data_IF_479869144998
#
_entry.id   IF_479869144998
#
_cell.length_a   1.000
_cell.length_b   1.000
_cell.length_c   1.000
_cell.angle_alpha   90.00
_cell.angle_beta   90.00
_cell.angle_gamma   90.00
#
_symmetry.space_group_name_H-M   'P 1'
#
loop_
_entity.id
_entity.type
_entity.pdbx_description
1 polymer ?
#
# COMPACT_ATOMS: atom_id res chain seq x y z
N UNK A 1 14.15 15.96 -59.09
CA UNK A 1 15.30 15.77 -58.82
C UNK A 1 15.26 14.18 -58.38
N UNK A 2 15.85 13.45 -58.81
CA UNK A 2 15.54 12.22 -57.60
C UNK A 2 17.09 11.90 -57.08
N UNK A 3 16.53 11.84 -55.66
CA UNK A 3 17.78 11.98 -54.75
C UNK A 3 17.90 10.47 -54.61
N UNK A 4 19.10 9.69 -54.83
CA UNK A 4 19.68 8.19 -54.66
C UNK A 4 20.28 7.91 -53.42
N UNK A 5 19.38 7.59 -52.58
CA UNK A 5 20.15 7.38 -51.55
C UNK A 5 20.99 5.98 -51.38
N UNK A 6 22.37 6.15 -51.30
CA UNK A 6 23.35 5.10 -50.98
C UNK A 6 22.97 3.86 -50.48
N UNK A 7 22.81 2.71 -50.85
CA UNK A 7 22.59 1.57 -49.72
C UNK A 7 23.03 1.55 -48.16
N UNK A 8 23.89 1.68 -48.40
CA UNK A 8 24.92 2.03 -46.63
C UNK A 8 24.01 2.93 -46.01
N UNK A 9 23.78 4.65 -46.13
CA UNK A 9 23.16 5.82 -45.63
C UNK A 9 21.60 4.97 -45.47
N UNK A 10 21.09 4.49 -45.84
CA UNK A 10 19.48 3.68 -45.67
C UNK A 10 19.91 3.21 -44.35
N UNK A 11 20.75 2.01 -44.38
CA UNK A 11 20.91 0.76 -43.09
C UNK A 11 21.22 1.86 -41.93
N UNK A 12 22.37 2.70 -41.83
CA UNK A 12 22.92 3.80 -40.98
C UNK A 12 21.47 4.70 -40.26
N UNK A 13 20.53 5.15 -41.39
CA UNK A 13 19.30 5.79 -41.22
C UNK A 13 18.32 4.79 -40.22
N UNK A 14 18.02 4.10 -40.79
CA UNK A 14 17.13 2.94 -40.14
C UNK A 14 17.82 2.74 -38.48
N UNK A 15 19.15 2.07 -38.47
CA UNK A 15 19.90 1.95 -37.46
C UNK A 15 19.58 2.90 -36.39
N UNK A 16 19.87 4.14 -36.55
CA UNK A 16 19.90 5.68 -35.32
C UNK A 16 18.04 5.83 -35.23
N UNK A 17 17.01 5.50 -36.25
CA UNK A 17 15.72 5.53 -36.04
C UNK A 17 15.48 4.98 -34.82
N UNK A 18 15.72 3.46 -35.08
CA UNK A 18 15.34 2.38 -34.21
C UNK A 18 16.01 2.63 -32.77
N UNK A 19 17.56 3.00 -32.33
CA UNK A 19 18.31 3.59 -31.11
C UNK A 19 17.23 4.74 -30.60
N UNK A 20 17.10 5.67 -31.24
CA UNK A 20 16.05 6.93 -31.02
C UNK A 20 14.99 6.39 -30.37
N UNK A 21 14.43 5.52 -30.79
CA UNK A 21 12.95 4.98 -30.45
C UNK A 21 12.42 3.97 -29.44
N UNK A 22 13.98 3.38 -29.24
CA UNK A 22 14.21 2.80 -27.91
C UNK A 22 14.42 3.31 -26.79
N UNK A 23 14.76 4.41 -27.31
CA UNK A 23 15.48 5.46 -25.78
C UNK A 23 14.22 5.96 -25.36
N UNK A 24 13.41 6.53 -26.45
CA UNK A 24 11.94 7.25 -26.27
C UNK A 24 11.45 6.34 -25.52
N UNK A 25 10.83 5.08 -25.73
CA UNK A 25 10.53 4.04 -24.83
C UNK A 25 10.60 3.54 -23.22
N UNK A 26 12.14 3.63 -23.55
CA UNK A 26 12.85 3.46 -21.98
C UNK A 26 12.44 4.54 -21.16
N UNK A 27 12.87 5.41 -21.78
CA UNK A 27 12.31 6.92 -20.86
C UNK A 27 10.89 7.20 -20.62
N UNK A 28 9.74 6.60 -21.36
CA UNK A 28 8.71 6.62 -21.11
C UNK A 28 8.06 5.34 -20.09
N UNK A 29 8.97 4.15 -19.86
CA UNK A 29 8.32 3.47 -19.19
C UNK A 29 9.16 3.52 -17.73
N UNK A 30 10.46 4.27 -17.57
CA UNK A 30 10.70 4.61 -16.57
C UNK A 30 9.74 5.96 -15.88
N UNK A 31 9.25 7.05 -16.31
CA UNK A 31 8.31 7.53 -16.40
C UNK A 31 6.60 7.06 -15.75
N UNK A 32 6.39 6.00 -15.76
CA UNK A 32 5.38 5.19 -15.74
C UNK A 32 5.58 4.55 -14.68
N UNK A 33 6.72 4.18 -14.25
CA UNK A 33 7.10 3.31 -12.98
C UNK A 33 7.01 4.00 -11.71
N UNK A 34 7.01 5.78 -11.70
CA UNK A 34 7.32 6.36 -10.78
C UNK A 34 5.80 7.15 -10.45
N UNK A 35 5.13 7.12 -11.19
CA UNK A 35 3.72 7.62 -11.39
C UNK A 35 3.26 6.97 -9.47
N UNK A 36 3.62 7.43 -8.24
CA UNK A 36 3.39 7.37 -6.79
C UNK A 36 1.84 8.06 -7.47
N UNK A 37 0.84 6.89 -6.29
CA UNK A 37 -0.35 7.37 -6.55
C UNK A 37 -0.51 8.85 -6.19
N UNK A 38 -1.17 9.98 -6.82
CA UNK A 38 -0.96 11.16 -6.32
C UNK A 38 -1.92 11.20 -4.76
N UNK A 39 -1.04 11.64 -3.69
CA UNK A 39 -1.65 11.60 -2.27
C UNK A 39 -2.59 12.76 -2.58
N UNK A 40 -3.89 12.36 -1.84
CA UNK A 40 -5.23 12.35 -2.35
C UNK A 40 -4.78 13.38 -0.98
N UNK A 41 -5.56 14.95 -1.67
CA UNK A 41 -5.24 15.75 -0.74
C UNK A 41 -6.41 15.68 0.41
N UNK A 42 -6.35 14.79 1.03
CA UNK A 42 -7.36 14.59 2.13
C UNK A 42 -7.34 15.80 3.73
N UNK A 43 -6.46 16.46 3.34
CA UNK A 43 -5.66 17.64 4.58
C UNK A 43 -5.50 16.83 5.67
N UNK A 44 -5.15 15.20 5.81
CA UNK A 44 -5.04 14.69 6.88
C UNK A 44 -3.63 14.79 6.99
N UNK A 45 -2.65 14.75 8.20
CA UNK A 45 -1.32 14.97 8.25
C UNK A 45 -0.51 14.10 7.70
N UNK A 46 0.85 14.01 7.29
CA UNK A 46 1.19 12.72 6.23
C UNK A 46 0.93 11.28 6.97
N UNK A 47 1.65 11.44 8.17
CA UNK A 47 1.82 10.51 9.00
C UNK A 47 0.30 9.40 9.12
N UNK A 48 -1.10 10.35 9.10
CA UNK A 48 -2.05 9.78 9.59
C UNK A 48 -2.45 9.25 8.17
N UNK A 49 -2.22 10.12 7.39
CA UNK A 49 -2.44 9.83 6.11
C UNK A 49 -2.18 8.47 5.06
N UNK A 50 -0.70 7.83 5.96
CA UNK A 50 -0.23 7.13 5.93
C UNK A 50 -1.23 5.61 6.28
N UNK A 51 -0.87 6.15 7.86
CA UNK A 51 -1.96 4.99 8.52
C UNK A 51 -3.04 4.71 8.08
N UNK A 52 -4.33 6.00 7.31
CA UNK A 52 -5.23 5.43 6.86
C UNK A 52 -5.13 4.83 5.85
N UNK A 53 -4.08 4.98 4.96
CA UNK A 53 -4.17 4.57 3.41
C UNK A 53 -3.44 2.74 3.93
N UNK A 54 -2.52 2.72 4.64
CA UNK A 54 -2.35 1.01 5.37
C UNK A 54 -3.41 0.43 5.38
N UNK A 55 -4.10 0.41 6.44
CA UNK A 55 -5.56 0.24 6.83
C UNK A 55 -6.44 0.26 5.71
N UNK A 56 -6.80 0.60 5.17
CA UNK A 56 -7.46 0.88 3.94
C UNK A 56 -7.09 -0.07 2.99
N UNK A 57 -5.74 -0.16 2.46
CA UNK A 57 -5.28 -1.50 1.97
C UNK A 57 -5.20 -2.70 2.32
N UNK A 58 -5.58 -2.94 4.05
CA UNK A 58 -5.16 -3.95 4.89
C UNK A 58 -6.68 -4.86 4.81
N UNK A 59 -7.45 -3.63 4.95
CA UNK A 59 -8.70 -4.33 5.34
C UNK A 59 -9.67 -4.28 3.84
N UNK A 60 -9.34 -3.66 2.44
CA UNK A 60 -9.96 -4.04 0.99
C UNK A 60 -9.87 -5.80 0.81
N UNK A 61 -10.66 -6.66 1.03
CA UNK A 61 -10.25 -7.48 0.93
C UNK A 61 -11.43 -8.05 -0.33
N UNK A 62 -10.90 -9.01 -1.39
CA UNK A 62 -11.56 -10.09 -2.61
C UNK A 62 -11.04 -11.01 -2.72
N UNK A 63 -11.69 -12.03 -2.28
CA UNK A 63 -11.75 -13.59 -2.47
C UNK A 63 -10.78 -14.33 -3.79
N UNK A 64 -11.84 -13.20 -4.99
CA UNK A 64 -11.29 -13.48 -6.36
C UNK A 64 -10.31 -12.96 -6.68
N UNK A 65 -9.48 -12.08 -5.90
CA UNK A 65 -8.16 -11.38 -6.23
C UNK A 65 -6.79 -12.78 -5.81
N UNK A 66 -6.04 -12.51 -6.30
CA UNK A 66 -4.71 -13.45 -6.28
C UNK A 66 -4.34 -13.01 -4.96
N UNK A 67 -3.75 -13.55 -3.85
CA UNK A 67 -2.99 -13.02 -3.09
C UNK A 67 -1.72 -12.23 -2.85
N UNK A 68 -0.91 -12.45 -4.10
CA UNK A 68 0.10 -11.60 -4.70
C UNK A 68 -0.53 -10.16 -4.53
N UNK A 69 -1.63 -9.91 -5.12
CA UNK A 69 -1.99 -8.91 -5.59
C UNK A 69 -2.50 -8.00 -4.29
N UNK A 70 -3.19 -8.48 -3.69
CA UNK A 70 -3.51 -8.27 -1.95
C UNK A 70 -2.54 -7.79 -1.24
N UNK A 71 -1.28 -8.72 -1.16
CA UNK A 71 -0.09 -8.21 -0.81
C UNK A 71 1.21 -6.89 -1.01
N UNK A 72 0.94 -7.15 -1.97
CA UNK A 72 1.25 -6.04 -3.13
C UNK A 72 1.05 -4.63 -2.98
N UNK A 73 -0.77 -4.66 -3.23
CA UNK A 73 -1.67 -3.34 -2.58
C UNK A 73 -1.11 -2.84 -1.18
N UNK A 74 -1.12 -3.36 -0.04
CA UNK A 74 -0.71 -3.43 0.97
C UNK A 74 0.75 -3.14 1.56
N UNK A 75 1.78 -3.49 0.55
CA UNK A 75 2.97 -3.37 0.30
C UNK A 75 3.54 -2.14 0.32
N UNK A 76 2.70 -1.31 -0.38
CA UNK A 76 2.67 0.08 -1.21
C UNK A 76 3.03 0.76 -0.02
N UNK A 77 2.78 0.62 0.29
CA UNK A 77 1.93 1.59 1.63
C UNK A 77 2.92 1.27 3.30
N UNK A 78 3.71 0.00 3.80
CA UNK A 78 4.74 -0.47 4.14
C UNK A 78 6.25 -0.21 4.21
N UNK A 79 6.51 -0.46 5.54
CA UNK A 79 8.11 -1.10 5.22
C UNK A 79 8.72 -2.21 4.93
N UNK A 80 9.76 -2.22 4.78
CA UNK A 80 10.17 -3.86 3.96
C UNK A 80 9.97 -4.75 5.03
N UNK A 81 9.99 -4.04 6.54
CA UNK A 81 9.50 -5.29 7.76
C UNK A 81 8.06 -5.07 7.82
N UNK A 82 7.21 -4.35 7.67
CA UNK A 82 6.26 -4.23 7.55
C UNK A 82 5.53 -5.39 6.78
N UNK A 83 6.11 -5.09 5.46
CA UNK A 83 5.56 -6.17 4.26
C UNK A 83 6.20 -7.27 4.77
N UNK A 84 7.37 -7.28 5.21
CA UNK A 84 7.50 -9.03 5.54
C UNK A 84 6.48 -9.79 6.30
N UNK A 85 6.19 -8.61 7.23
CA UNK A 85 5.33 -9.58 8.42
C UNK A 85 3.52 -9.21 7.69
N UNK A 86 3.47 -8.82 6.32
CA UNK A 86 1.83 -8.93 6.00
C UNK A 86 2.36 -10.60 5.11
N UNK A 87 3.29 -10.59 4.76
CA UNK A 87 3.74 -11.82 3.32
C UNK A 87 3.99 -13.07 4.65
N UNK A 88 4.95 -13.03 5.95
CA UNK A 88 5.27 -14.66 5.87
C UNK A 88 3.60 -14.48 7.29
N UNK A 89 2.86 -13.43 7.87
CA UNK A 89 2.07 -13.43 9.02
C UNK A 89 0.84 -13.72 8.45
N UNK A 90 0.56 -12.29 8.65
CA UNK A 90 -1.02 -12.25 7.68
C UNK A 90 -1.73 -13.00 6.83
N UNK A 91 -0.77 -12.74 5.53
CA UNK A 91 -1.41 -13.08 4.47
C UNK A 91 -1.35 -14.86 4.66
N UNK A 92 -1.22 -15.85 4.82
CA UNK A 92 -1.58 -17.26 5.42
C UNK A 92 -2.90 -17.30 6.00
N UNK A 93 -2.98 -16.72 7.16
CA UNK A 93 -4.17 -16.42 7.91
C UNK A 93 -5.77 -15.86 7.22
N UNK A 94 -5.55 -14.43 6.78
CA UNK A 94 -6.00 -13.51 6.27
C UNK A 94 -6.67 -14.53 4.53
N UNK A 95 -5.80 -15.10 3.79
CA UNK A 95 -5.88 -15.64 2.52
C UNK A 95 -6.90 -16.97 2.84
N UNK A 96 -6.70 -17.64 3.80
CA UNK A 96 -7.48 -19.09 4.24
C UNK A 96 -9.19 -18.19 4.67
N UNK A 97 -9.05 -17.09 5.16
CA UNK A 97 -10.77 -17.00 5.77
C UNK A 97 -11.36 -16.39 4.47
N UNK A 98 -10.42 -15.98 4.08
CA UNK A 98 -11.44 -14.94 2.74
C UNK A 98 -11.34 -16.06 1.75
N UNK A 99 -10.90 -17.03 1.14
CA UNK A 99 -11.44 -17.79 0.46
C UNK A 99 -12.47 -18.73 0.60
N UNK A 100 -12.42 -19.45 1.88
CA UNK A 100 -13.31 -20.12 2.84
C UNK A 100 -14.53 -19.83 2.99
N UNK A 101 -15.01 -18.14 3.02
CA UNK A 101 -15.89 -17.62 3.54
C UNK A 101 -16.36 -16.53 2.16
N UNK A 102 -15.56 -16.86 1.24
CA UNK A 102 -15.71 -15.56 -0.32
C UNK A 102 -16.18 -14.38 0.35
N UNK A 103 -15.13 -13.71 0.77
CA UNK A 103 -15.24 -12.24 1.54
C UNK A 103 -14.80 -11.69 0.73
N UNK A 104 -16.24 -10.27 0.10
CA UNK A 104 -15.62 -9.44 -0.83
C UNK A 104 -16.27 -8.53 -0.42
N UNK A 105 -15.38 -7.31 0.54
CA UNK A 105 -15.32 -5.84 1.21
C UNK A 105 -14.51 -4.84 0.88
N UNK A 106 -14.75 -3.35 1.26
CA UNK A 106 -14.11 -2.42 1.14
C UNK A 106 -14.20 -1.70 2.75
N UNK A 107 -13.54 -1.08 3.38
CA UNK A 107 -13.64 -0.48 4.53
C UNK A 107 -13.80 1.11 4.79
N UNK A 108 -14.24 1.71 5.90
CA UNK A 108 -14.22 2.90 5.80
C UNK A 108 -13.12 3.07 7.45
N UNK A 109 -12.34 3.90 7.06
CA UNK A 109 -11.07 4.60 8.04
C UNK A 109 -11.59 5.67 8.67
N UNK A 110 -11.60 5.28 10.01
CA UNK A 110 -12.00 6.99 10.85
C UNK A 110 -10.75 7.51 11.71
N UNK A 111 -9.85 8.50 11.63
CA UNK A 111 -9.13 8.42 12.01
C UNK A 111 -9.75 9.08 14.37
N UNK A 112 -9.13 8.30 14.94
CA UNK A 112 -9.47 7.99 16.33
C UNK A 112 -8.60 9.25 17.50
N UNK A 113 -6.71 8.79 17.66
CA UNK A 113 -5.88 9.92 18.20
C UNK A 113 -4.60 9.21 17.51
N UNK A 114 -4.16 9.70 18.25
CA UNK A 114 -2.85 9.72 17.81
C UNK A 114 -2.40 8.86 19.55
N UNK A 115 -1.71 8.01 19.48
CA UNK A 115 -1.34 7.42 20.84
C UNK A 115 0.01 7.46 21.42
N UNK A 116 0.62 7.69 20.46
CA UNK A 116 2.65 7.48 21.18
C UNK A 116 3.08 8.41 19.58
N UNK A 117 3.98 9.39 20.22
CA UNK A 117 4.88 10.09 19.00
C UNK A 117 6.12 10.46 19.72
N UNK A 118 6.92 9.39 19.05
CA UNK A 118 8.28 9.29 19.06
C UNK A 118 9.01 9.73 17.41
N UNK A 119 8.93 11.25 17.19
CA UNK A 119 9.25 11.58 16.33
C UNK A 119 8.98 10.85 14.58
N UNK A 120 9.99 10.26 14.29
CA UNK A 120 9.73 9.16 13.03
C UNK A 120 9.07 8.36 13.28
N UNK A 121 8.54 7.63 14.58
CA UNK A 121 7.51 6.56 14.89
C UNK A 121 6.29 7.44 15.64
N UNK A 122 5.14 6.84 14.96
CA UNK A 122 3.89 7.07 15.31
C UNK A 122 2.92 6.08 15.69
N UNK A 123 2.33 6.25 17.06
CA UNK A 123 1.16 4.94 17.04
C UNK A 123 -0.24 5.74 16.44
N UNK A 124 -0.79 5.24 15.69
CA UNK A 124 -2.14 5.95 15.51
C UNK A 124 -3.06 4.76 16.20
N UNK A 125 -4.51 5.36 16.93
CA UNK A 125 -5.97 4.48 16.86
C UNK A 125 -6.76 5.21 15.65
N UNK A 126 -6.92 4.09 15.12
CA UNK A 126 -8.62 4.30 13.61
C UNK A 126 -9.36 3.45 14.07
N UNK A 127 -10.03 3.65 13.87
CA UNK A 127 -11.68 3.02 13.80
C UNK A 127 -12.11 2.50 12.14
N UNK A 128 -11.90 1.39 12.01
CA UNK A 128 -12.30 0.35 10.61
C UNK A 128 -13.84 -0.26 10.79
N UNK A 129 -14.62 0.49 9.74
CA UNK A 129 -16.41 -0.22 9.82
C UNK A 129 -15.79 -1.06 8.50
N UNK A 130 -16.38 -2.05 8.23
CA UNK A 130 -16.45 -2.81 7.15
C UNK A 130 -17.67 -2.80 6.00
N UNK A 131 -17.71 -2.62 5.06
CA UNK A 131 -18.66 -2.34 4.07
C UNK A 131 -19.96 -3.68 3.94
N UNK A 132 -18.93 -4.49 4.07
CA UNK A 132 -19.56 -5.99 4.05
C UNK A 132 -18.47 -6.67 5.18
N UNK A 133 -19.14 -7.02 6.49
CA UNK A 133 -18.79 -7.91 7.92
C UNK A 133 -19.14 -9.38 7.58
N UNK A 134 -17.84 -10.29 7.38
CA UNK A 134 -18.02 -11.30 7.15
C UNK A 134 -18.67 -12.23 8.32
N UNK A 135 -19.07 -13.23 7.95
CA UNK A 135 -19.50 -14.23 9.57
C UNK A 135 -18.34 -14.65 10.36
N UNK A 136 -18.22 -14.31 11.35
CA UNK A 136 -17.66 -14.84 12.46
C UNK A 136 -17.09 -13.35 13.03
N UNK A 137 -16.63 -11.88 12.29
CA UNK A 137 -16.50 -10.66 13.00
C UNK A 137 -17.10 -10.52 14.38
N UNK A 138 -16.75 -10.29 15.41
CA UNK A 138 -17.47 -9.33 16.65
C UNK A 138 -18.30 -8.40 16.12
N UNK A 139 -17.77 -7.54 15.77
CA UNK A 139 -17.99 -6.47 15.29
C UNK A 139 -17.83 -5.90 14.00
N UNK A 140 -18.65 -5.07 13.13
CA UNK A 140 -18.66 -4.62 11.92
C UNK A 140 -17.65 -3.55 12.30
N UNK A 141 -17.67 -2.99 13.35
CA UNK A 141 -15.99 -1.43 13.75
C UNK A 141 -15.26 -2.04 14.27
N UNK A 142 -13.93 -2.00 14.23
CA UNK A 142 -13.40 -2.53 15.23
C UNK A 142 -12.26 -1.11 15.10
N UNK A 143 -11.51 -1.18 16.18
CA UNK A 143 -10.23 -0.32 16.47
C UNK A 143 -9.02 -0.87 16.16
N UNK A 144 -8.47 -0.11 15.48
CA UNK A 144 -6.89 -0.79 14.67
C UNK A 144 -5.87 0.03 15.28
N UNK A 145 -4.91 -0.32 16.08
CA UNK A 145 -3.49 0.42 16.62
C UNK A 145 -2.40 0.28 15.33
N UNK A 146 -1.99 1.16 14.95
CA UNK A 146 -0.59 1.26 13.73
C UNK A 146 0.41 1.87 14.04
N UNK A 147 1.20 1.33 13.54
CA UNK A 147 2.85 2.04 13.62
C UNK A 147 3.02 2.60 12.39
N UNK A 148 3.62 3.70 12.46
CA UNK A 148 4.23 4.49 11.51
C UNK A 148 5.52 4.55 11.32
N UNK A 149 6.04 4.68 10.36
CA UNK A 149 7.41 4.70 10.80
C UNK A 149 8.13 5.64 9.39
N UNK A 150 8.67 6.42 10.38
CA UNK A 150 9.51 8.30 8.60
C UNK A 150 10.59 7.11 8.14
N UNK A 151 10.64 6.76 6.66
CA UNK A 151 11.42 6.74 6.01
C UNK A 151 12.03 7.03 4.57
N UNK A 152 12.90 7.32 4.83
CA UNK A 152 13.48 8.54 3.47
C UNK A 152 12.51 9.68 3.11
N UNK A 153 11.73 10.22 4.22
CA UNK A 153 11.04 11.10 4.14
C UNK A 153 9.54 10.64 4.05
N UNK A 154 8.86 10.02 4.09
CA UNK A 154 7.86 9.10 3.56
C UNK A 154 7.69 8.46 5.04
N UNK A 155 6.02 8.57 4.91
CA UNK A 155 5.62 7.79 6.26
C UNK A 155 5.20 6.00 5.93
N UNK A 156 5.30 5.22 6.24
CA UNK A 156 5.10 3.85 5.84
C UNK A 156 4.43 3.25 7.16
N UNK A 157 3.76 2.04 7.14
CA UNK A 157 3.07 1.15 8.06
C UNK A 157 4.29 0.17 8.37
N UNK A 158 4.69 0.22 9.72
CA UNK A 158 5.96 -0.52 10.13
C UNK A 158 4.96 -1.96 10.73
N UNK A 159 4.08 -1.86 11.13
CA UNK A 159 3.16 -2.73 11.81
C UNK A 159 1.74 -2.75 12.34
N UNK A 160 1.10 -3.51 12.65
CA UNK A 160 -0.17 -3.65 13.26
C UNK A 160 -0.12 -3.89 14.36
N UNK A 161 -0.44 -3.48 15.59
CA UNK A 161 -0.27 -3.99 16.72
C UNK A 161 -1.42 -4.83 17.65
N UNK A 162 -0.84 -5.79 17.93
CA UNK A 162 -1.75 -6.90 18.32
C UNK A 162 -2.32 -6.45 20.12
N UNK A 163 -3.16 -6.97 19.84
CA UNK A 163 -4.10 -6.93 21.66
C UNK A 163 -3.61 -6.76 22.86
N UNK A 164 -1.99 -7.48 23.03
CA UNK A 164 -1.42 -7.64 24.01
C UNK A 164 -0.28 -6.28 24.16
N UNK A 165 -0.55 -5.91 23.52
CA UNK A 165 0.68 -4.21 23.09
C UNK A 165 -0.24 -3.37 23.01
N UNK A 166 -1.88 -3.35 23.09
CA UNK A 166 -3.15 -2.22 22.99
C UNK A 166 -3.18 -2.11 24.51
N UNK A 167 -3.10 -3.50 25.71
CA UNK A 167 -3.16 -3.20 26.45
C UNK A 167 -2.62 -1.80 27.43
N UNK A 168 -1.59 -2.02 26.77
CA UNK A 168 -0.80 -0.50 27.65
C UNK A 168 -1.58 0.99 27.37
N UNK A 169 -2.24 0.72 26.03
CA UNK A 169 -2.94 2.29 25.89
C UNK A 169 -4.33 2.29 26.55
N UNK A 170 -4.91 0.72 26.53
CA UNK A 170 -6.80 0.73 27.31
C UNK A 170 -6.54 0.79 28.68
N UNK A 171 -5.66 0.55 29.48
CA UNK A 171 -5.68 0.34 30.03
C UNK A 171 -5.67 1.91 31.22
N UNK A 172 -6.79 2.37 32.16
CA UNK A 172 -6.92 3.57 32.68
C UNK A 172 -5.53 3.84 33.81
N UNK A 173 -4.61 4.80 33.41
CA UNK A 173 -3.90 4.95 34.75
C UNK A 173 -4.80 5.07 35.75
N UNK A 174 -4.70 4.53 37.02
CA UNK A 174 -5.11 4.72 38.27
C UNK A 174 -4.42 5.89 38.89
#
# INVERSE_FOLDING_TARGET
MKIIFHPEARKILIATLITALLAIILLSLRSAIFTHPSVSETGLAPDLQAAVDAVTAFYTLDYTSFRELWISNVCVYATDQGCDAIRSFFAPIIQAQVQDKKVQTGCNVQPIRLVEDHGDIRIWQVSVTLDHPWVGLKAPTQDVFIEVTKVYGRWLMNRILFEQEIERFTTPTH
#
